data_IF_593358424966
#
_entry.id   IF_593358424966
#
_cell.length_a   1.000
_cell.length_b   1.000
_cell.length_c   1.000
_cell.angle_alpha   90.00
_cell.angle_beta   90.00
_cell.angle_gamma   90.00
#
_symmetry.space_group_name_H-M   'P 1'
#
loop_
_entity.id
_entity.type
_entity.pdbx_description
1 polymer ?
#
# COMPACT_ATOMS: atom_id res chain seq x y z
N UNK A 1 6.34 29.09 1.28
CA UNK A 1 6.85 28.03 1.44
C UNK A 1 6.30 26.86 1.61
N UNK A 2 5.59 25.95 1.01
CA UNK A 2 4.68 24.89 1.33
C UNK A 2 5.67 23.74 2.18
N UNK A 3 5.19 23.76 3.92
CA UNK A 3 5.77 22.69 4.76
C UNK A 3 5.66 21.47 3.98
N UNK A 4 6.62 20.91 3.51
CA UNK A 4 6.83 19.46 3.22
C UNK A 4 6.54 18.69 4.35
N UNK A 5 5.09 18.00 4.26
CA UNK A 5 4.69 17.44 5.66
C UNK A 5 5.34 16.56 5.68
N UNK A 6 6.37 16.00 6.58
CA UNK A 6 7.16 15.06 7.30
C UNK A 6 6.63 13.73 7.54
N UNK A 7 6.58 13.31 6.24
CA UNK A 7 6.22 12.30 6.08
C UNK A 7 7.01 10.95 5.80
N UNK A 8 7.44 10.21 7.39
CA UNK A 8 8.79 9.07 7.29
C UNK A 8 9.11 8.39 6.00
N UNK A 9 9.81 8.82 5.05
CA UNK A 9 10.21 8.33 4.22
C UNK A 9 10.57 7.09 4.54
N UNK A 10 11.91 6.81 5.91
CA UNK A 10 11.99 5.61 5.79
C UNK A 10 10.76 4.46 6.91
N UNK A 11 10.29 4.56 7.45
CA UNK A 11 8.71 4.24 7.85
C UNK A 11 7.93 3.26 6.39
N UNK A 12 7.68 4.66 5.55
CA UNK A 12 7.58 3.85 4.47
C UNK A 12 8.20 2.80 3.62
N UNK A 13 9.31 2.86 3.44
CA UNK A 13 10.25 2.59 2.70
C UNK A 13 10.74 1.03 3.39
N UNK A 14 10.46 0.69 5.09
CA UNK A 14 10.57 -0.14 5.16
C UNK A 14 9.23 -1.50 5.07
N UNK A 15 8.23 -0.54 5.50
CA UNK A 15 6.71 -1.30 5.09
C UNK A 15 6.76 -1.81 2.86
N UNK A 16 7.30 -1.03 2.59
CA UNK A 16 7.73 -0.98 1.17
C UNK A 16 8.95 -2.06 0.93
N UNK A 17 9.58 -2.37 2.00
CA UNK A 17 11.12 -3.13 1.51
C UNK A 17 10.29 -4.79 1.47
N UNK A 18 9.68 -5.40 1.46
CA UNK A 18 9.31 -6.54 1.53
C UNK A 18 8.12 -7.04 0.20
N UNK A 19 8.72 -8.17 -0.40
CA UNK A 19 7.79 -8.86 -1.81
C UNK A 19 6.34 -8.66 -1.41
N UNK A 20 5.73 -9.09 -0.58
CA UNK A 20 4.39 -9.74 -0.39
C UNK A 20 3.91 -8.01 -0.18
N UNK A 21 4.35 -7.33 1.16
CA UNK A 21 3.80 -6.17 0.91
C UNK A 21 3.53 -4.99 -0.63
N UNK A 22 4.59 -5.38 -1.06
CA UNK A 22 5.18 -4.49 -2.39
C UNK A 22 3.27 -4.97 -3.46
N UNK A 23 3.28 -6.49 -3.56
CA UNK A 23 2.19 -6.91 -4.49
C UNK A 23 0.77 -6.27 -4.00
N UNK A 24 0.86 -6.55 -2.04
CA UNK A 24 -0.55 -5.90 -2.01
C UNK A 24 -0.85 -4.70 -2.30
N UNK A 25 0.50 -3.63 -2.08
CA UNK A 25 0.36 -2.28 -2.21
C UNK A 25 -0.25 -1.73 -3.87
N UNK A 26 0.10 -2.80 -4.73
CA UNK A 26 -0.03 -3.11 -6.67
C UNK A 26 -1.43 -3.34 -6.18
N UNK A 27 -2.22 -4.37 -5.85
CA UNK A 27 -3.57 -4.74 -5.68
C UNK A 27 -3.87 -3.53 -5.56
N UNK A 28 -3.60 -2.77 -4.62
CA UNK A 28 -4.88 -1.54 -3.87
C UNK A 28 -4.59 -0.41 -4.75
N UNK A 29 -3.24 -0.18 -5.69
CA UNK A 29 -3.35 0.89 -6.59
C UNK A 29 -4.34 0.68 -7.73
N UNK A 30 -5.48 -0.68 -8.27
CA UNK A 30 -5.87 -0.75 -8.96
C UNK A 30 -7.39 -0.32 -8.34
N UNK A 31 -7.47 -1.28 -6.89
CA UNK A 31 -8.53 -1.06 -6.53
C UNK A 31 -8.96 -1.06 -5.29
N UNK A 32 -9.53 -0.74 -4.34
CA UNK A 32 -9.69 -0.86 -3.21
C UNK A 32 -10.52 -2.67 -2.85
N UNK A 33 -9.92 -2.83 -1.89
CA UNK A 33 -10.46 -4.80 -1.98
C UNK A 33 -10.50 -5.27 -0.11
N UNK A 34 -11.38 -6.27 -0.08
CA UNK A 34 -11.59 -6.68 0.67
C UNK A 34 -9.96 -7.86 1.09
N UNK A 35 -9.90 -8.27 2.55
CA UNK A 35 -9.09 -9.20 2.80
C UNK A 35 -8.84 -10.43 2.31
N UNK A 36 -10.39 -10.95 1.62
CA UNK A 36 -10.23 -12.21 1.28
C UNK A 36 -9.80 -12.17 -0.47
N UNK A 37 -10.08 -11.06 -1.04
CA UNK A 37 -9.50 -10.78 -2.67
C UNK A 37 -8.00 -10.51 -2.77
N UNK A 38 -7.63 -10.22 -1.74
CA UNK A 38 -5.91 -9.80 -0.91
C UNK A 38 -5.21 -11.18 -1.17
N UNK A 39 -6.02 -12.35 -0.38
CA UNK A 39 -5.26 -13.65 0.20
C UNK A 39 -5.43 -14.45 -1.40
N UNK A 40 -6.63 -13.88 -1.88
CA UNK A 40 -6.70 -15.12 -3.28
C UNK A 40 -5.57 -14.47 -4.36
N UNK A 41 -5.42 -13.01 -4.68
CA UNK A 41 -4.82 -12.85 -5.78
C UNK A 41 -3.27 -13.18 -4.70
N UNK A 42 -3.08 -12.83 -3.91
CA UNK A 42 -1.37 -13.43 -3.58
C UNK A 42 -1.39 -14.47 -3.11
N UNK A 43 -2.34 -16.13 -2.95
CA UNK A 43 -2.00 -16.91 -2.79
C UNK A 43 -1.27 -17.34 -1.13
N UNK A 44 -1.61 -16.22 -0.72
CA UNK A 44 -1.46 -16.29 1.17
C UNK A 44 -2.38 -16.67 1.71
N UNK A 45 -1.75 -17.33 3.03
CA UNK A 45 -3.38 -17.27 3.85
C UNK A 45 -3.64 -16.06 5.05
N UNK A 46 -5.07 -16.01 5.08
CA UNK A 46 -5.35 -14.63 5.50
C UNK A 46 -4.64 -14.41 7.01
N UNK A 47 -4.10 -15.09 7.77
CA UNK A 47 -3.18 -14.59 8.66
C UNK A 47 -1.67 -13.71 8.46
N UNK A 48 -1.01 -14.04 7.47
CA UNK A 48 -0.14 -13.54 6.66
C UNK A 48 -0.81 -12.23 6.22
N UNK A 49 -1.88 -12.14 5.00
CA UNK A 49 -1.98 -11.41 4.85
C UNK A 49 -2.44 -9.74 5.60
N UNK A 50 -3.18 -10.29 6.92
CA UNK A 50 -3.88 -9.35 7.69
C UNK A 50 -2.43 -9.11 8.94
N UNK A 51 -1.31 -9.66 8.75
CA UNK A 51 0.12 -8.70 9.73
C UNK A 51 0.22 -8.11 8.88
N UNK A 52 0.88 -8.13 7.31
CA UNK A 52 0.94 -7.19 6.32
C UNK A 52 0.27 -5.92 6.12
N UNK A 53 -0.87 -6.06 6.32
CA UNK A 53 -1.75 -5.12 6.36
C UNK A 53 -2.22 -4.29 7.09
N UNK A 54 -1.66 -5.26 8.58
CA UNK A 54 -1.24 -4.10 9.93
C UNK A 54 -0.34 -2.80 9.69
N UNK A 55 1.27 -3.81 8.80
CA UNK A 55 2.61 -2.98 8.85
C UNK A 55 2.52 -1.83 8.06
N UNK A 56 1.80 -1.99 6.68
CA UNK A 56 1.24 -1.48 5.63
C UNK A 56 0.53 -0.13 6.26
N UNK A 57 -0.29 -0.09 7.21
CA UNK A 57 -1.55 0.67 7.69
C UNK A 57 -0.16 1.25 8.77
N UNK A 58 0.02 1.41 9.50
CA UNK A 58 0.90 1.92 10.78
C UNK A 58 2.00 2.58 10.52
N UNK A 59 2.38 2.10 8.55
CA UNK A 59 3.13 3.16 8.35
C UNK A 59 2.42 4.05 7.43
N UNK A 60 1.03 4.37 7.20
CA UNK A 60 0.33 5.23 6.57
C UNK A 60 0.24 5.41 5.47
N UNK A 61 0.03 4.00 4.77
CA UNK A 61 0.02 3.88 3.25
C UNK A 61 -0.99 3.48 3.34
N UNK A 62 -1.92 2.40 4.01
CA UNK A 62 -3.42 2.10 3.42
C UNK A 62 -4.17 2.90 4.89
N UNK A 63 -5.43 2.88 4.21
CA UNK A 63 -6.96 2.51 4.88
C UNK A 63 -7.73 1.74 4.76
N UNK A 64 -8.41 1.80 6.10
CA UNK A 64 -9.25 0.58 6.38
C UNK A 64 -10.30 1.18 6.56
N UNK A 65 -11.50 0.90 5.34
CA UNK A 65 -13.24 0.79 5.69
C UNK A 65 -13.87 -0.02 6.14
N UNK A 66 -14.65 -0.21 7.22
CA UNK A 66 -15.82 -1.49 7.76
C UNK A 66 -16.75 -1.63 6.93
N UNK A 67 -17.06 -2.29 5.58
CA UNK A 67 -18.08 -2.42 4.75
C UNK A 67 -18.87 -3.78 5.02
N UNK A 68 -20.19 -3.46 6.05
CA UNK A 68 -20.90 -4.73 6.61
C UNK A 68 -19.97 -5.21 7.55
N UNK A 69 -19.69 -6.82 6.90
CA UNK A 69 -19.11 -8.02 8.02
C UNK A 69 -17.39 -8.20 7.35
N UNK A 70 -16.86 -7.25 6.24
CA UNK A 70 -15.75 -7.19 6.04
C UNK A 70 -14.52 -5.88 6.28
N UNK A 71 -13.98 -5.97 6.01
CA UNK A 71 -13.06 -5.02 5.81
C UNK A 71 -12.07 -4.54 4.63
N UNK A 72 -12.61 -3.71 3.84
CA UNK A 72 -11.99 -3.02 2.52
C UNK A 72 -10.63 -2.22 2.85
N UNK A 73 -9.90 -2.74 2.31
CA UNK A 73 -8.67 -1.96 2.05
C UNK A 73 -8.30 -1.07 0.60
N UNK A 74 -7.98 0.17 1.01
CA UNK A 74 -7.46 1.10 0.20
C UNK A 74 -6.18 1.42 0.64
N UNK A 75 -5.82 1.93 -0.31
CA UNK A 75 -4.20 3.01 -0.19
C UNK A 75 -5.30 4.47 0.33
N UNK A 76 -4.25 4.51 1.11
CA UNK A 76 -4.44 6.10 2.05
C UNK A 76 -4.73 6.99 1.27
N UNK A 77 -5.83 8.34 1.50
CA UNK A 77 -5.68 9.31 0.55
C UNK A 77 -4.45 10.03 0.01
N UNK A 78 -3.86 10.55 1.22
CA UNK A 78 -2.56 10.81 1.45
C UNK A 78 -1.22 10.03 0.36
N UNK A 79 -1.46 9.40 0.23
CA UNK A 79 -0.39 8.44 -0.35
C UNK A 79 -1.03 8.09 -2.03
N UNK A 80 -2.32 8.11 -2.34
CA UNK A 80 -2.72 7.99 -3.71
C UNK A 80 -2.28 9.96 -4.57
N UNK A 81 -2.45 10.73 -3.53
CA UNK A 81 -2.00 12.16 -3.64
C UNK A 81 -0.56 12.29 -4.29
N UNK A 82 -0.02 11.05 -3.94
CA UNK A 82 1.71 11.19 -4.01
C UNK A 82 1.95 10.21 -5.44
N UNK A 83 0.96 9.30 -5.96
CA UNK A 83 1.02 7.88 -7.14
C UNK A 83 0.89 8.95 -8.15
N UNK A 84 1.48 8.73 -9.08
CA UNK A 84 1.51 9.48 -10.19
C UNK A 84 0.89 7.77 -11.13
N UNK A 85 -0.69 8.17 -11.53
CA UNK A 85 -1.68 7.08 -11.55
C UNK A 85 -1.27 7.14 -13.24
N UNK A 86 -0.64 7.39 -14.37
CA UNK A 86 0.48 7.37 -15.66
C UNK A 86 1.48 6.30 -15.22
N UNK A 87 2.70 6.33 -13.91
CA UNK A 87 3.91 5.29 -13.70
C UNK A 87 4.05 4.39 -12.77
N UNK A 88 2.85 4.47 -12.36
CA UNK A 88 2.34 3.20 -10.97
C UNK A 88 3.76 3.68 -10.10
N UNK A 89 4.24 5.10 -10.09
CA UNK A 89 5.33 5.48 -9.18
C UNK A 89 5.07 6.16 -8.67
N UNK A 90 5.38 6.13 -6.84
CA UNK A 90 5.42 6.77 -5.98
C UNK A 90 6.37 7.76 -5.06
N UNK A 91 6.59 9.29 -5.68
CA UNK A 91 7.37 9.84 -4.85
C UNK A 91 7.37 10.27 -3.86
N UNK A 92 8.48 9.95 -3.09
CA UNK A 92 8.26 10.33 -1.53
C UNK A 92 8.96 11.70 -1.05
N UNK A 93 9.47 12.49 -2.10
CA UNK A 93 10.28 13.49 -1.55
C UNK A 93 11.85 13.37 -1.80
N UNK A 94 11.96 12.27 -1.19
CA UNK A 94 13.35 11.36 -1.16
C UNK A 94 13.78 10.51 -2.07
N UNK A 95 12.82 9.46 -2.26
CA UNK A 95 13.19 8.61 -4.00
C UNK A 95 11.67 8.19 -3.86
N UNK A 96 11.93 7.62 -5.25
CA UNK A 96 11.05 7.33 -6.14
C UNK A 96 10.53 5.48 -5.91
N UNK A 97 9.54 5.36 -6.11
CA UNK A 97 9.29 3.75 -6.47
C UNK A 97 8.65 3.35 -7.33
N UNK A 98 8.88 2.61 -8.28
CA UNK A 98 8.13 1.94 -9.21
C UNK A 98 7.30 0.77 -9.04
N UNK A 99 6.54 0.65 -9.32
CA UNK A 99 5.27 -0.48 -8.53
C UNK A 99 5.86 -1.39 -10.56
N UNK A 100 6.28 -1.06 -11.53
CA UNK A 100 6.15 -1.46 -12.56
C UNK A 100 7.21 -2.74 -12.78
N UNK A 101 8.25 -2.52 -12.27
CA UNK A 101 9.31 -3.35 -12.34
C UNK A 101 9.50 -4.15 -11.20
N UNK A 102 8.19 -4.90 -10.95
CA UNK A 102 8.76 -5.88 -9.30
C UNK A 102 8.44 -7.10 -10.83
N UNK A 103 9.43 -8.01 -10.26
CA UNK A 103 9.05 -9.82 -10.21
C UNK A 103 7.50 -10.25 -9.74
N UNK A 104 7.11 -11.07 -10.92
CA UNK A 104 5.97 -11.28 -10.55
C UNK A 104 5.63 -12.24 -9.11
#
# INVERSE_FOLDING_TARGET
MPARKSFDCLSAMKALGEPTRLRLVRQLIVGAKPVTELCEALRVTPYNVSKHLRVLKEAGLLEVEKQGQQRIYALAASFREKLSRKSMTLDLGCCQFHFDKLPE
#
